data_IF_169116811089
#
_entry.id   IF_169116811089
#
_cell.length_a   1.000
_cell.length_b   1.000
_cell.length_c   1.000
_cell.angle_alpha   90.00
_cell.angle_beta   90.00
_cell.angle_gamma   90.00
#
_symmetry.space_group_name_H-M   'P 1'
#
loop_
_entity.id
_entity.type
_entity.pdbx_description
1 polymer ?
#
# COMPACT_ATOMS: atom_id res chain seq x y z
N UNK A 1 5.48 19.26 18.58
CA UNK A 1 6.56 19.43 17.19
C UNK A 1 5.88 19.21 15.91
N UNK A 2 5.63 20.04 14.78
CA UNK A 2 4.41 19.91 13.67
C UNK A 2 5.41 19.11 13.00
N UNK A 3 5.15 18.62 12.09
CA UNK A 3 5.73 17.20 11.08
C UNK A 3 5.85 18.11 9.83
N UNK A 4 6.67 18.28 9.23
CA UNK A 4 7.14 18.68 8.15
C UNK A 4 7.15 17.83 7.02
N UNK A 5 5.96 18.09 6.13
CA UNK A 5 5.80 17.28 4.94
C UNK A 5 7.47 16.83 4.27
N UNK A 6 6.79 16.06 3.52
CA UNK A 6 8.29 15.76 2.52
C UNK A 6 8.54 16.60 1.15
N UNK A 7 9.21 17.02 0.94
CA UNK A 7 9.76 17.97 -0.36
C UNK A 7 8.53 17.54 -1.65
N UNK A 8 8.77 16.17 -2.09
CA UNK A 8 7.94 15.72 -2.96
C UNK A 8 6.51 15.21 -2.36
N UNK A 9 5.29 15.68 -3.32
CA UNK A 9 4.24 15.86 -3.06
C UNK A 9 3.42 14.29 -3.14
N UNK A 10 4.76 13.46 -3.84
CA UNK A 10 4.07 12.25 -3.82
C UNK A 10 4.11 11.12 -2.90
N UNK A 11 5.07 11.80 -1.86
CA UNK A 11 5.44 11.06 -0.35
C UNK A 11 4.57 11.56 0.50
N UNK A 12 4.20 12.66 0.70
CA UNK A 12 3.34 13.47 1.59
C UNK A 12 2.71 13.07 2.27
N UNK A 13 2.47 12.04 2.38
CA UNK A 13 1.16 10.86 3.16
C UNK A 13 2.59 10.33 4.23
N UNK A 14 3.97 10.10 4.18
CA UNK A 14 4.82 10.35 4.90
C UNK A 14 5.55 10.95 6.05
N UNK A 15 4.82 12.36 6.12
CA UNK A 15 4.53 12.81 7.19
C UNK A 15 3.73 12.36 8.76
N UNK A 16 2.73 11.36 8.18
CA UNK A 16 1.95 10.88 8.88
C UNK A 16 3.05 9.74 9.50
N UNK A 17 3.52 9.71 10.15
CA UNK A 17 4.44 8.62 11.25
C UNK A 17 3.83 7.01 11.31
N UNK A 18 4.43 6.14 10.66
CA UNK A 18 4.33 4.84 10.47
C UNK A 18 4.45 3.82 11.94
N UNK A 19 5.22 4.64 13.36
CA UNK A 19 5.66 4.22 14.28
C UNK A 19 6.64 2.66 13.54
N UNK A 20 7.51 2.73 12.83
CA UNK A 20 8.32 1.08 12.22
C UNK A 20 7.17 0.01 11.87
N UNK A 21 6.14 0.49 11.96
CA UNK A 21 5.09 -0.37 11.35
C UNK A 21 5.36 -1.28 10.13
N UNK A 22 5.37 -2.50 10.34
CA UNK A 22 5.89 -3.50 8.68
C UNK A 22 4.78 -4.63 8.04
N UNK A 23 3.69 -4.11 8.93
CA UNK A 23 2.11 -4.63 8.14
C UNK A 23 2.38 -4.91 6.42
N UNK A 24 2.99 -3.53 5.75
CA UNK A 24 2.78 -4.29 4.43
C UNK A 24 3.94 -4.96 3.71
N UNK A 25 4.68 -5.49 4.39
CA UNK A 25 6.21 -6.39 3.99
C UNK A 25 5.38 -7.58 4.25
N UNK A 26 4.33 -7.61 4.57
CA UNK A 26 3.89 -9.57 5.29
C UNK A 26 3.37 -9.69 3.84
N UNK A 27 2.37 -8.83 3.01
CA UNK A 27 1.08 -9.01 1.99
C UNK A 27 1.65 -8.63 0.62
N UNK A 28 2.55 -7.50 0.91
CA UNK A 28 2.10 -6.71 -0.28
C UNK A 28 2.87 -7.07 -1.22
N UNK A 29 3.21 -7.56 -2.85
CA UNK A 29 4.15 -7.93 -3.75
C UNK A 29 4.10 -6.33 -4.34
N UNK A 30 5.40 -5.78 -3.63
CA UNK A 30 6.01 -4.24 -4.16
C UNK A 30 6.77 -4.65 -5.82
N UNK A 31 6.03 -3.98 -6.57
CA UNK A 31 6.83 -3.97 -8.21
C UNK A 31 7.57 -2.20 -7.38
N UNK A 32 8.47 -2.96 -8.82
CA UNK A 32 9.70 -1.89 -8.85
C UNK A 32 9.29 -0.84 -9.67
N UNK A 33 9.58 0.36 -9.74
CA UNK A 33 9.57 1.15 -10.92
C UNK A 33 10.58 2.50 -11.61
N UNK A 34 11.63 1.69 -11.95
CA UNK A 34 12.49 2.42 -12.24
C UNK A 34 12.57 4.22 -13.02
N UNK A 35 11.53 3.98 -13.83
CA UNK A 35 10.85 5.63 -14.04
C UNK A 35 10.19 6.41 -13.31
N UNK A 36 10.21 5.82 -11.46
CA UNK A 36 9.85 6.52 -10.66
C UNK A 36 11.18 6.68 -9.55
N UNK A 37 12.47 6.20 -9.94
CA UNK A 37 13.44 6.47 -9.48
C UNK A 37 13.92 5.33 -8.72
N UNK A 38 13.53 4.13 -8.82
CA UNK A 38 14.15 2.58 -8.28
C UNK A 38 15.09 2.30 -9.23
N UNK A 39 16.40 2.31 -8.42
CA UNK A 39 17.71 1.81 -8.88
C UNK A 39 17.59 0.38 -9.01
N UNK A 40 17.12 -0.39 -9.34
CA UNK A 40 17.10 -1.90 -9.65
C UNK A 40 18.41 -2.44 -8.89
N UNK A 41 19.73 -2.52 -9.21
CA UNK A 41 20.75 -2.74 -9.25
C UNK A 41 20.34 -2.81 -6.91
N UNK A 42 19.99 -1.76 -6.87
CA UNK A 42 19.97 -1.37 -5.49
C UNK A 42 19.35 -2.67 -4.61
N UNK A 43 18.33 -3.75 -4.98
CA UNK A 43 17.84 -4.44 -4.66
C UNK A 43 17.59 -6.03 -4.83
N UNK A 44 17.24 -7.05 -4.10
CA UNK A 44 17.01 -8.02 -4.52
C UNK A 44 15.78 -8.04 -5.00
N UNK A 45 15.50 -8.51 -6.22
CA UNK A 45 14.16 -8.24 -7.05
C UNK A 45 14.35 -9.51 -8.50
N UNK A 46 13.27 -9.52 -8.42
CA UNK A 46 13.09 -10.64 -10.27
C UNK A 46 11.76 -10.12 -10.79
N UNK A 47 11.89 -10.79 -11.93
CA UNK A 47 10.60 -10.55 -13.26
C UNK A 47 9.12 -11.58 -12.42
N UNK A 48 8.54 -10.93 -11.94
CA UNK A 48 7.26 -11.41 -12.09
C UNK A 48 6.19 -11.43 -12.92
N UNK A 49 5.15 -12.27 -12.87
CA UNK A 49 3.93 -11.82 -13.49
C UNK A 49 2.96 -11.44 -12.50
N UNK A 50 2.46 -10.15 -12.85
CA UNK A 50 1.34 -9.59 -12.21
C UNK A 50 -0.13 -9.22 -12.99
N UNK A 51 -1.06 -9.71 -12.22
CA UNK A 51 -2.62 -9.30 -12.76
C UNK A 51 -2.38 -7.78 -12.69
N UNK A 52 -1.51 -6.94 -12.60
CA UNK A 52 -1.85 -5.58 -12.58
C UNK A 52 -1.37 -5.35 -13.96
N UNK A 53 -0.25 -6.13 -14.63
CA UNK A 53 0.25 -5.90 -16.07
C UNK A 53 0.33 -7.26 -16.51
N UNK A 54 -0.96 -7.28 -17.15
CA UNK A 54 -1.47 -8.57 -17.96
C UNK A 54 -0.49 -9.09 -19.15
N UNK A 55 0.07 -9.91 -19.51
CA UNK A 55 1.38 -10.74 -20.28
C UNK A 55 2.69 -9.74 -20.30
N UNK A 56 3.01 -9.33 -19.33
CA UNK A 56 3.73 -8.85 -18.98
C UNK A 56 4.64 -9.44 -17.99
N UNK A 57 5.71 -9.70 -18.06
CA UNK A 57 6.62 -9.61 -16.65
C UNK A 57 7.06 -7.68 -16.18
N UNK A 58 7.18 -7.63 -14.80
CA UNK A 58 7.44 -6.80 -13.95
C UNK A 58 8.97 -6.91 -12.69
N UNK A 59 9.40 -5.96 -12.97
CA UNK A 59 10.27 -6.46 -11.96
C UNK A 59 9.63 -5.77 -10.41
N UNK A 60 10.08 -6.43 -9.48
CA UNK A 60 9.19 -6.74 -8.16
C UNK A 60 10.29 -7.17 -7.11
N UNK A 61 10.29 -6.59 -5.86
CA UNK A 61 10.87 -7.00 -4.68
C UNK A 61 11.04 -8.56 -4.79
N UNK A 62 12.15 -9.45 -4.04
CA UNK A 62 11.75 -10.96 -4.16
C UNK A 62 10.85 -11.05 -2.37
N UNK A 63 10.59 -12.28 -2.39
CA UNK A 63 9.39 -12.65 -1.08
C UNK A 63 10.19 -14.03 -0.87
N UNK A 64 10.45 -14.27 0.54
CA UNK A 64 10.94 -15.48 1.12
C UNK A 64 9.88 -16.42 0.30
N UNK A 65 10.46 -17.72 0.26
CA UNK A 65 9.50 -18.60 -0.34
C UNK A 65 9.30 -19.60 0.50
N UNK A 66 9.52 -19.36 1.64
CA UNK A 66 9.13 -20.13 2.87
C UNK A 66 7.85 -19.37 3.72
N UNK A 67 8.01 -18.29 3.78
CA UNK A 67 6.96 -17.37 4.52
C UNK A 67 6.22 -16.78 3.52
N UNK A 68 6.61 -16.20 2.25
CA UNK A 68 5.77 -15.40 1.57
C UNK A 68 6.09 -13.77 2.02
N UNK A 69 6.76 -13.83 3.17
CA UNK A 69 7.01 -12.13 3.05
C UNK A 69 8.04 -11.47 2.00
N UNK A 70 8.11 -10.32 2.11
CA UNK A 70 9.27 -9.64 1.52
C UNK A 70 10.79 -9.83 2.37
N UNK A 71 11.76 -10.32 1.38
CA UNK A 71 13.14 -10.69 1.50
C UNK A 71 13.76 -9.90 2.58
N UNK A 72 13.36 -8.42 2.69
CA UNK A 72 13.69 -7.08 3.89
C UNK A 72 12.91 -6.82 4.79
N UNK A 73 12.06 -7.85 5.28
CA UNK A 73 11.30 -8.06 6.59
C UNK A 73 12.44 -8.90 7.87
N UNK A 74 12.95 -7.82 8.33
CA UNK A 74 13.38 -8.46 9.77
C UNK A 74 12.74 -8.70 11.13
N UNK A 75 13.04 -9.29 11.80
CA UNK A 75 12.41 -9.11 13.28
C UNK A 75 12.31 -7.69 13.80
N UNK A 76 13.01 -6.87 13.32
CA UNK A 76 13.23 -5.42 14.19
C UNK A 76 12.46 -4.13 13.15
N UNK A 77 12.47 -4.41 12.08
CA UNK A 77 11.61 -3.78 10.98
C UNK A 77 12.20 -4.24 9.19
N UNK A 78 12.06 -2.94 8.63
CA UNK A 78 12.27 -3.09 7.36
C UNK A 78 13.50 -3.11 7.15
N UNK A 79 14.81 -3.48 6.32
CA UNK A 79 16.15 -3.51 6.56
C UNK A 79 16.35 -2.62 5.34
N UNK A 80 15.44 -1.82 4.68
CA UNK A 80 15.68 -0.61 3.53
C UNK A 80 14.54 0.53 3.58
N UNK A 81 14.19 0.64 4.75
CA UNK A 81 13.08 1.74 4.97
C UNK A 81 13.76 3.12 4.70
N UNK A 82 14.84 3.51 5.15
CA UNK A 82 15.74 4.81 4.29
C UNK A 82 16.20 4.41 2.95
N UNK A 83 16.26 3.74 2.02
CA UNK A 83 16.09 3.63 0.47
C UNK A 83 14.78 2.86 0.21
N UNK A 84 13.99 2.45 0.98
CA UNK A 84 12.66 1.94 0.17
C UNK A 84 12.22 2.36 -1.01
N UNK A 85 11.90 1.29 -1.57
CA UNK A 85 11.34 1.63 -3.22
C UNK A 85 10.13 3.07 -3.22
N UNK A 86 9.97 3.42 -4.23
CA UNK A 86 9.03 3.89 -4.62
C UNK A 86 7.44 3.84 -4.19
N UNK A 87 6.83 2.44 -4.54
CA UNK A 87 5.82 2.13 -4.13
C UNK A 87 5.82 1.88 -2.58
N UNK A 88 6.71 1.72 -1.85
CA UNK A 88 7.02 1.69 -0.59
C UNK A 88 6.46 3.15 0.10
N UNK A 89 7.60 3.91 -0.27
CA UNK A 89 7.43 5.52 0.06
C UNK A 89 6.11 6.02 -0.09
N UNK A 90 4.92 5.82 -1.02
CA UNK A 90 4.25 6.28 -1.69
C UNK A 90 2.82 5.56 -0.75
N UNK A 91 3.01 4.11 -0.27
CA UNK A 91 1.99 3.08 0.35
C UNK A 91 1.94 4.09 1.89
N UNK A 92 0.49 4.04 2.29
CA UNK A 92 0.11 4.90 3.46
C UNK A 92 -1.31 4.10 4.06
N UNK A 93 -0.92 3.36 4.65
CA UNK A 93 -2.32 2.21 5.40
C UNK A 93 -3.57 3.38 5.54
N UNK A 94 -3.54 4.45 6.15
CA UNK A 94 -4.91 5.37 6.27
C UNK A 94 -5.45 5.71 4.98
N UNK A 95 -4.77 5.85 3.72
CA UNK A 95 -5.22 5.75 2.63
C UNK A 95 -6.43 4.65 2.20
N UNK A 96 -5.97 3.55 2.36
CA UNK A 96 -7.05 2.48 2.75
C UNK A 96 -8.32 2.48 3.22
N UNK A 97 -8.30 3.12 4.72
CA UNK A 97 -9.20 2.81 5.95
C UNK A 97 -10.20 4.39 5.49
N UNK A 98 -9.24 5.73 5.00
CA UNK A 98 -10.28 6.70 4.48
C UNK A 98 -10.82 6.38 3.30
N UNK A 99 -10.31 6.06 2.14
CA UNK A 99 -10.89 5.47 0.90
C UNK A 99 -12.39 4.37 1.62
N UNK A 100 -12.16 3.71 2.19
CA UNK A 100 -13.36 2.92 2.64
C UNK A 100 -14.42 3.66 3.24
N UNK A 101 -14.32 4.69 4.06
CA UNK A 101 -15.04 5.64 4.32
C UNK A 101 -15.94 6.47 3.52
N UNK A 102 -15.43 6.34 2.56
CA UNK A 102 -16.00 6.94 1.25
C UNK A 102 -16.82 6.19 0.29
N UNK A 103 -16.76 5.07 0.56
CA UNK A 103 -17.77 4.21 -0.45
C UNK A 103 -19.06 3.19 0.36
N UNK A 104 -20.04 3.42 -0.42
CA UNK A 104 -21.03 2.57 -0.07
C UNK A 104 -20.91 1.19 0.81
N UNK A 105 -21.72 0.75 1.79
CA UNK A 105 -21.66 -0.46 2.51
C UNK A 105 -21.61 -1.98 1.87
N UNK A 106 -22.46 -1.54 0.43
CA UNK A 106 -22.36 -2.61 -0.03
C UNK A 106 -21.11 -2.99 -1.14
N UNK A 107 -20.41 -2.22 -1.20
CA UNK A 107 -19.18 -2.11 -1.91
C UNK A 107 -18.04 -2.60 -1.13
N UNK A 108 -17.86 -1.79 0.17
CA UNK A 108 -17.25 -2.46 1.25
C UNK A 108 -17.17 -3.87 1.38
N UNK A 109 -18.41 -4.89 1.33
CA UNK A 109 -18.69 -5.81 1.95
C UNK A 109 -18.36 -6.62 0.49
N UNK A 110 -18.58 -6.57 -0.20
CA UNK A 110 -17.98 -6.98 -1.74
C UNK A 110 -16.29 -7.60 -1.55
N UNK A 111 -15.49 -6.52 -1.45
CA UNK A 111 -14.17 -6.21 -1.16
C UNK A 111 -13.86 -6.93 0.04
N UNK A 112 -14.70 -7.21 0.99
CA UNK A 112 -13.83 -7.59 2.01
C UNK A 112 -14.93 -9.05 2.23
N UNK A 113 -15.47 -9.60 1.45
CA UNK A 113 -15.81 -11.16 0.62
C UNK A 113 -15.00 -11.61 -0.10
N UNK A 114 -14.45 -10.78 -1.02
CA UNK A 114 -12.99 -11.35 -1.91
C UNK A 114 -12.11 -12.10 -1.03
N UNK A 115 -11.97 -11.40 -0.15
CA UNK A 115 -10.85 -11.99 1.37
C UNK A 115 -9.18 -12.19 0.47
N UNK A 116 -9.17 -11.48 -0.88
CA UNK A 116 -7.49 -11.16 -1.76
C UNK A 116 -7.43 -9.63 -1.84
N UNK A 117 -8.59 -8.57 -1.38
CA UNK A 117 -8.01 -7.38 -1.67
C UNK A 117 -7.55 -6.49 -0.05
N UNK A 118 -8.37 -6.73 0.59
CA UNK A 118 -8.53 -6.28 2.04
C UNK A 118 -8.09 -7.19 3.12
N UNK A 119 -6.65 -6.47 3.69
CA UNK A 119 -6.20 -6.60 4.20
C UNK A 119 -6.95 -6.32 6.32
N UNK A 120 -7.17 -7.21 6.96
CA UNK A 120 -7.88 -6.80 8.38
C UNK A 120 -6.70 -6.16 9.09
N UNK A 121 -5.83 -6.48 9.49
CA UNK A 121 -4.92 -5.93 10.10
C UNK A 121 -4.27 -4.71 9.67
N UNK A 122 -4.05 -4.24 8.48
CA UNK A 122 -3.58 -3.03 7.56
C UNK A 122 -4.69 -2.30 7.47
N UNK A 123 -5.87 -2.49 7.43
CA UNK A 123 -7.19 -1.17 7.76
C UNK A 123 -7.61 -0.99 8.98
N UNK A 124 -7.57 -1.78 10.15
CA UNK A 124 -7.02 -1.22 11.63
C UNK A 124 -6.17 -0.64 11.54
N UNK A 125 -4.80 -0.82 11.34
CA UNK A 125 -3.67 0.33 11.49
C UNK A 125 -3.89 1.53 10.57
N UNK A 126 -4.79 1.20 9.77
CA UNK A 126 -5.03 2.46 8.64
C UNK A 126 -6.17 3.50 9.72
N UNK A 127 -7.23 2.89 10.11
CA UNK A 127 -7.59 3.63 10.73
C UNK A 127 -6.68 4.70 12.38
N UNK A 128 -6.17 3.80 13.21
CA UNK A 128 -5.06 4.31 13.54
C UNK A 128 -4.25 5.41 13.27
N UNK A 129 -3.72 4.95 11.74
CA UNK A 129 -2.91 6.47 11.30
C UNK A 129 -3.63 7.57 10.82
N UNK A 130 -5.07 7.01 10.25
CA UNK A 130 -6.11 8.61 9.66
C UNK A 130 -6.32 9.35 11.16
N UNK A 131 -6.47 8.48 12.49
CA UNK A 131 -6.36 9.28 13.42
C UNK A 131 -5.56 10.15 14.21
N UNK A 132 -4.42 9.44 13.76
CA UNK A 132 -3.06 10.15 14.12
C UNK A 132 -2.95 11.33 13.47
N UNK A 133 -3.25 11.41 12.40
CA UNK A 133 -2.97 12.23 10.64
C UNK A 133 -4.07 13.46 10.92
N UNK A 134 -5.66 13.20 11.66
CA UNK A 134 -6.28 14.47 12.28
C UNK A 134 -5.88 14.67 13.25
N UNK A 135 -5.62 14.78 14.05
CA UNK A 135 -5.04 15.25 15.45
C UNK A 135 -3.12 16.15 14.90
N UNK A 136 -2.51 15.46 13.91
CA UNK A 136 -1.58 16.33 13.54
C UNK A 136 -2.22 17.73 12.67
N UNK A 137 -3.47 17.44 11.77
CA UNK A 137 -3.80 17.85 10.74
C UNK A 137 -3.51 18.29 9.39
N UNK A 138 -2.92 16.85 9.34
CA UNK A 138 -2.05 16.44 8.30
C UNK A 138 -3.23 15.04 6.84
N UNK A 139 -4.36 14.96 7.86
CA UNK A 139 -5.08 14.17 6.72
C UNK A 139 -6.05 14.59 5.54
N UNK A 140 -5.40 16.23 4.91
CA UNK A 140 -5.10 16.60 3.70
C UNK A 140 -4.38 15.75 3.07
N UNK A 141 -3.42 15.30 3.95
CA UNK A 141 -2.33 14.98 2.69
C UNK A 141 -2.62 13.42 2.16
N UNK A 142 -3.91 12.63 2.71
CA UNK A 142 -4.16 11.48 2.53
C UNK A 142 -5.27 11.62 1.30
N UNK A 143 -4.88 11.52 -0.16
CA UNK A 143 -5.54 11.43 -1.61
C UNK A 143 -6.02 10.42 -1.67
N UNK A 144 -7.03 9.86 -1.45
CA UNK A 144 -7.60 8.61 -1.78
C UNK A 144 -8.65 8.72 -2.99
N UNK A 145 -8.74 9.32 -3.95
CA UNK A 145 -9.61 9.52 -5.36
C UNK A 145 -9.01 8.26 -6.42
N UNK A 146 -7.59 7.91 -6.29
CA UNK A 146 -7.74 6.87 -7.15
C UNK A 146 -8.00 5.43 -6.90
N UNK A 147 -7.96 5.84 -5.37
CA UNK A 147 -7.89 4.44 -4.63
C UNK A 147 -9.66 4.09 -4.40
N UNK A 148 -10.24 5.10 -3.87
CA UNK A 148 -11.78 4.47 -4.09
C UNK A 148 -11.69 4.34 -5.61
N UNK A 149 -11.90 4.92 -6.98
CA UNK A 149 -12.27 4.68 -7.84
C UNK A 149 -11.57 3.17 -8.26
N UNK A 150 -10.48 2.92 -7.91
CA UNK A 150 -10.22 1.54 -8.02
C UNK A 150 -11.20 -0.23 -7.44
N UNK A 151 -10.89 0.29 -6.05
CA UNK A 151 -12.48 -0.49 -5.35
C UNK A 151 -13.20 -0.55 -5.63
N UNK A 152 -14.43 1.16 -5.99
CA UNK A 152 -15.13 0.65 -6.37
C UNK A 152 -15.57 -0.48 -8.39
N UNK A 153 -14.09 -0.30 -9.05
CA UNK A 153 -14.13 -0.89 -10.33
C UNK A 153 -13.97 -2.54 -9.50
N UNK A 154 -13.25 -2.82 -8.94
CA UNK A 154 -13.17 -4.15 -8.59
C UNK A 154 -14.25 -4.44 -7.91
N UNK A 155 -15.29 -4.03 -6.89
CA UNK A 155 -16.22 -4.24 -6.53
C UNK A 155 -17.39 -5.08 -7.82
N UNK A 156 -17.32 -3.62 -8.39
CA UNK A 156 -17.89 -3.46 -9.60
C UNK A 156 -18.06 -4.54 -10.73
N UNK A 157 -16.83 -5.31 -10.78
CA UNK A 157 -16.33 -6.26 -11.68
C UNK A 157 -16.62 -7.74 -11.35
N UNK A 158 -16.34 -7.82 -9.61
CA UNK A 158 -17.08 -8.71 -8.88
C UNK A 158 -18.40 -9.23 -8.84
N UNK A 159 -19.50 -8.23 -9.15
CA UNK A 159 -20.58 -8.06 -9.12
C UNK A 159 -21.79 -8.45 -10.38
N UNK A 160 -20.37 -7.98 -11.64
CA UNK A 160 -20.86 -8.61 -12.70
C UNK A 160 -20.37 -9.97 -13.44
N UNK A 161 -19.14 -10.55 -12.50
CA UNK A 161 -18.93 -11.73 -13.10
C UNK A 161 -19.76 -12.96 -12.25
N UNK A 162 -20.60 -12.97 -11.10
CA UNK A 162 -21.34 -13.71 -10.07
C UNK A 162 -22.90 -13.49 -10.74
N UNK A 163 -23.47 -12.85 -11.81
CA UNK A 163 -24.47 -12.72 -12.74
C UNK A 163 -24.80 -13.81 -13.99
#
# INVERSE_FOLDING_TARGET
MRATPPADPRFAANAIPCDGCTLCCFNEQVILHPEAGDVLEDFDWEYIASDLYPGQRVPALKRDPATGHCVYLTETGCSIHERAPAICRRYHCARTFKALGRMSRSRRDILWAMGNVLDRAQVERGRDRLQRARELGLDHLIDTDAQVRAFERIADAHKSGRR
#
